data_IF_059417446152
#
_entry.id   IF_059417446152
#
_cell.length_a   1.000
_cell.length_b   1.000
_cell.length_c   1.000
_cell.angle_alpha   90.00
_cell.angle_beta   90.00
_cell.angle_gamma   90.00
#
_symmetry.space_group_name_H-M   'P 1'
#
loop_
_entity.id
_entity.type
_entity.pdbx_description
1 polymer ?
#
# COMPACT_ATOMS: atom_id res chain seq x y z
N UNK A 1 -4.10 -5.89 -46.35
CA UNK A 1 -5.60 -5.72 -45.59
C UNK A 1 -4.44 -5.54 -44.00
N UNK A 2 -4.80 -4.75 -43.46
CA UNK A 2 -4.61 -4.26 -41.82
C UNK A 2 -5.58 -4.71 -41.12
N UNK A 3 -5.21 -5.29 -39.56
CA UNK A 3 -5.81 -6.44 -39.05
C UNK A 3 -6.33 -5.69 -38.31
N UNK A 4 -7.59 -5.38 -37.52
CA UNK A 4 -8.11 -4.26 -36.14
C UNK A 4 -7.50 -4.42 -34.93
N UNK A 5 -6.92 -3.03 -34.58
CA UNK A 5 -6.20 -2.69 -33.57
C UNK A 5 -7.36 -2.89 -32.29
N UNK A 6 -6.49 -4.22 -31.35
CA UNK A 6 -7.94 -4.24 -29.80
C UNK A 6 -7.79 -3.28 -29.31
N UNK A 7 -8.52 -2.70 -28.16
CA UNK A 7 -8.67 -1.47 -27.65
C UNK A 7 -7.57 -1.55 -26.64
N UNK A 8 -6.54 -0.89 -26.14
CA UNK A 8 -5.70 -1.01 -25.13
C UNK A 8 -6.30 -0.80 -24.05
N UNK A 9 -6.74 -1.80 -22.90
CA UNK A 9 -7.08 -1.40 -21.93
C UNK A 9 -6.60 0.22 -20.58
N UNK A 10 -5.61 0.25 -20.88
CA UNK A 10 -4.56 0.58 -20.32
C UNK A 10 -3.96 1.99 -21.21
N UNK A 11 -3.87 3.24 -19.96
CA UNK A 11 -3.82 4.28 -20.70
C UNK A 11 -2.45 4.81 -21.53
N UNK A 12 -2.09 5.53 -22.20
CA UNK A 12 -0.79 5.41 -23.29
C UNK A 12 0.12 6.19 -21.79
N UNK A 13 -0.10 6.53 -20.80
CA UNK A 13 0.68 6.53 -19.70
C UNK A 13 0.60 5.92 -18.28
N UNK A 14 1.91 6.43 -17.58
CA UNK A 14 2.03 5.71 -16.38
C UNK A 14 1.24 6.34 -14.86
N UNK A 15 0.79 5.89 -14.51
CA UNK A 15 0.18 6.54 -13.29
C UNK A 15 0.91 6.04 -12.22
N UNK A 16 2.21 5.90 -11.65
CA UNK A 16 2.90 5.74 -10.63
C UNK A 16 2.68 6.53 -9.28
N UNK A 17 2.38 6.06 -8.28
CA UNK A 17 2.87 6.58 -6.79
C UNK A 17 4.26 6.35 -6.39
N UNK A 18 5.43 7.29 -6.59
CA UNK A 18 6.58 7.49 -6.13
C UNK A 18 6.67 8.02 -4.58
N UNK A 19 7.29 7.15 -3.65
CA UNK A 19 7.85 7.39 -2.65
C UNK A 19 7.18 6.58 -1.45
N UNK A 20 6.78 6.93 -0.22
CA UNK A 20 6.28 6.59 0.65
C UNK A 20 4.77 6.96 0.62
N UNK A 21 3.55 6.09 1.08
CA UNK A 21 2.42 6.61 1.20
C UNK A 21 2.30 6.72 2.30
N UNK A 22 1.02 7.46 2.79
CA UNK A 22 0.84 8.30 3.93
C UNK A 22 0.66 6.91 5.07
N UNK A 23 1.40 7.44 5.93
CA UNK A 23 1.64 5.87 7.11
C UNK A 23 -0.22 5.49 8.05
N UNK A 24 -0.62 4.55 6.97
CA UNK A 24 -2.01 3.28 8.02
C UNK A 24 -2.14 4.16 9.54
N UNK A 25 -3.29 4.92 10.13
CA UNK A 25 -3.46 5.15 11.61
C UNK A 25 -2.97 3.81 12.28
N UNK A 26 -3.56 2.37 11.80
CA UNK A 26 -2.90 1.31 12.33
C UNK A 26 -1.34 0.99 12.68
N UNK A 27 -0.62 1.19 11.51
CA UNK A 27 1.03 1.09 11.73
C UNK A 27 1.22 2.42 12.43
N UNK A 28 0.66 3.59 12.63
CA UNK A 28 1.23 4.89 13.51
C UNK A 28 1.00 4.11 14.89
N UNK A 29 -0.32 3.57 15.12
CA UNK A 29 -0.42 3.33 16.75
C UNK A 29 0.46 2.07 17.19
N UNK A 30 0.49 1.04 16.07
CA UNK A 30 1.58 0.11 16.53
C UNK A 30 3.18 0.80 16.67
N UNK A 31 3.35 1.65 15.85
CA UNK A 31 4.77 2.38 15.86
C UNK A 31 5.33 2.95 17.22
N UNK A 32 4.14 3.57 17.35
CA UNK A 32 3.94 4.13 18.99
C UNK A 32 3.95 3.05 19.84
N UNK A 33 3.34 2.08 19.92
CA UNK A 33 2.94 1.57 20.70
C UNK A 33 4.29 0.51 21.08
N UNK A 34 4.83 -0.26 19.79
CA UNK A 34 6.97 -0.89 20.11
C UNK A 34 7.63 0.58 20.55
N UNK A 35 7.54 1.62 20.02
CA UNK A 35 8.86 2.01 20.03
C UNK A 35 8.70 3.14 21.29
N UNK A 36 7.76 3.80 21.69
CA UNK A 36 7.41 4.73 22.70
C UNK A 36 7.07 4.09 24.18
N UNK A 37 5.77 3.28 24.05
CA UNK A 37 5.19 2.64 25.23
C UNK A 37 5.89 1.51 25.35
N UNK A 38 6.57 0.89 24.48
CA UNK A 38 7.23 -0.57 24.78
C UNK A 38 6.32 -1.60 25.05
N UNK A 39 4.96 -1.92 24.89
CA UNK A 39 3.72 -2.43 25.03
C UNK A 39 3.12 -3.32 24.31
N UNK A 40 4.02 -3.05 22.57
CA UNK A 40 4.04 -4.12 21.84
C UNK A 40 5.55 -4.39 21.41
N UNK A 41 5.34 -5.74 20.92
CA UNK A 41 6.50 -6.68 20.94
C UNK A 41 6.94 -6.62 18.95
N UNK A 42 8.30 -6.79 18.73
CA UNK A 42 8.46 -6.63 17.02
C UNK A 42 7.58 -7.57 16.23
N UNK A 43 7.32 -8.77 17.44
CA UNK A 43 6.58 -9.53 16.21
C UNK A 43 5.02 -8.87 16.07
N UNK A 44 4.60 -8.17 16.65
CA UNK A 44 3.02 -7.42 17.29
C UNK A 44 3.15 -6.42 16.19
N UNK A 45 4.18 -5.54 16.06
CA UNK A 45 4.22 -4.39 15.37
C UNK A 45 4.37 -4.91 13.67
N UNK A 46 5.21 -5.78 13.87
CA UNK A 46 5.26 -7.09 12.04
C UNK A 46 3.52 -6.94 12.12
N UNK A 47 2.87 -7.66 12.44
CA UNK A 47 1.52 -7.94 12.14
C UNK A 47 1.15 -7.25 11.52
N UNK A 48 0.91 -5.84 12.41
CA UNK A 48 0.17 -4.65 11.99
C UNK A 48 0.28 -4.00 10.85
N UNK A 49 1.87 -4.05 10.61
CA UNK A 49 2.20 -3.93 9.11
C UNK A 49 1.77 -4.76 8.35
N UNK A 50 2.11 -5.94 8.25
CA UNK A 50 1.19 -7.02 7.51
C UNK A 50 -0.34 -6.92 6.81
N UNK A 51 -0.84 -6.67 8.09
CA UNK A 51 -2.49 -6.30 7.87
C UNK A 51 -2.78 -5.14 7.05
N UNK A 52 -1.83 -4.23 7.06
CA UNK A 52 -2.12 -2.92 6.27
C UNK A 52 -1.59 -2.67 4.37
N UNK A 53 -0.56 -3.76 4.40
CA UNK A 53 -0.42 -3.83 2.95
C UNK A 53 -0.96 -4.26 2.27
N UNK A 54 -2.24 -5.35 2.29
CA UNK A 54 -3.43 -5.47 1.52
C UNK A 54 -4.34 -4.12 1.24
N UNK A 55 -4.80 -3.21 1.80
CA UNK A 55 -5.40 -1.90 1.89
C UNK A 55 -4.61 -1.08 1.36
N UNK A 56 -3.12 -1.24 1.17
CA UNK A 56 -2.44 -0.12 0.44
C UNK A 56 -2.54 -0.37 -0.96
N UNK A 57 -2.35 -1.59 -1.49
CA UNK A 57 -2.41 -2.18 -2.90
C UNK A 57 -3.88 -2.29 -3.37
N UNK A 58 -4.86 -2.06 -2.70
CA UNK A 58 -5.99 -2.49 -2.98
C UNK A 58 -6.14 -1.00 -3.53
N UNK A 59 -5.86 0.34 -2.60
CA UNK A 59 -5.97 1.99 -2.86
C UNK A 59 -4.83 2.63 -4.06
N UNK A 60 -4.35 1.39 -4.19
CA UNK A 60 -3.09 1.78 -5.94
C UNK A 60 -4.23 1.15 -6.85
N UNK A 61 -4.53 -0.21 -6.74
CA UNK A 61 -5.28 -1.11 -8.03
C UNK A 61 -6.87 -0.37 -8.65
N UNK A 62 -7.18 0.85 -7.76
CA UNK A 62 -8.13 1.79 -7.38
C UNK A 62 -8.30 2.82 -8.79
N UNK A 63 -6.95 3.30 -8.84
CA UNK A 63 -6.56 4.22 -9.46
C UNK A 63 -6.48 4.43 -11.33
#
# INVERSE_FOLDING_TARGET
>A
MPAPSTPVRTPPFRADHVGSLLRPAGVAAARKAHFEDKTLDAAGLKAAEDAAIPDLIRMQEDV
#
